data_IF_600198964270
#
_entry.id   IF_600198964270
#
_cell.length_a   1.000
_cell.length_b   1.000
_cell.length_c   1.000
_cell.angle_alpha   90.00
_cell.angle_beta   90.00
_cell.angle_gamma   90.00
#
_symmetry.space_group_name_H-M   'P 1'
#
loop_
_entity.id
_entity.type
_entity.pdbx_description
1 polymer ?
#
# COMPACT_ATOMS: atom_id res chain seq x y z
N UNK A 1 12.35 28.60 16.37
CA UNK A 1 13.12 27.55 16.24
C UNK A 1 13.71 26.23 17.23
N UNK A 2 13.91 25.08 16.84
CA UNK A 2 14.06 24.02 17.89
C UNK A 2 14.83 23.66 17.18
N UNK A 3 16.17 23.06 18.05
CA UNK A 3 17.19 22.05 17.85
C UNK A 3 17.28 20.47 18.10
N UNK A 4 18.06 19.91 17.39
CA UNK A 4 17.60 18.13 17.28
C UNK A 4 18.66 17.83 17.27
N UNK A 5 18.91 16.57 17.86
CA UNK A 5 20.39 15.58 17.44
C UNK A 5 19.91 14.96 16.34
N UNK A 6 18.43 14.18 16.02
CA UNK A 6 18.32 13.82 15.33
C UNK A 6 16.97 14.36 14.68
N UNK A 7 16.59 14.39 13.07
CA UNK A 7 15.27 14.60 13.14
C UNK A 7 15.18 13.43 12.18
N UNK A 8 13.96 12.99 12.09
CA UNK A 8 13.43 11.75 10.76
C UNK A 8 12.48 12.51 10.56
N UNK A 9 12.38 12.26 9.29
CA UNK A 9 11.20 12.73 8.08
C UNK A 9 10.39 11.59 7.30
N UNK A 10 9.28 11.24 8.13
CA UNK A 10 8.65 10.25 7.97
C UNK A 10 8.27 9.64 8.71
N UNK A 11 6.66 8.98 9.22
CA UNK A 11 6.56 8.30 10.25
C UNK A 11 5.80 6.93 9.99
N UNK A 12 6.13 6.54 8.93
CA UNK A 12 6.31 4.97 8.38
C UNK A 12 7.05 3.97 9.19
N UNK A 13 6.72 2.84 9.33
CA UNK A 13 7.77 1.46 9.84
C UNK A 13 9.43 2.04 9.92
N UNK A 14 9.78 2.41 8.80
CA UNK A 14 11.52 2.85 8.93
C UNK A 14 11.45 4.00 9.89
N UNK A 15 10.73 5.21 9.65
CA UNK A 15 11.05 6.54 10.67
C UNK A 15 10.69 6.07 11.98
N UNK A 16 9.08 5.64 12.22
CA UNK A 16 8.87 5.36 13.96
C UNK A 16 9.72 4.65 14.93
N UNK A 17 10.30 3.54 13.85
CA UNK A 17 11.41 2.83 14.32
C UNK A 17 12.37 3.43 14.71
N UNK A 18 13.16 3.88 13.52
CA UNK A 18 14.41 4.87 14.11
C UNK A 18 13.89 5.80 14.83
N UNK A 19 13.36 6.85 14.74
CA UNK A 19 13.17 7.50 15.98
C UNK A 19 13.01 7.35 17.49
N UNK A 20 12.34 6.27 17.45
CA UNK A 20 12.18 5.35 18.91
C UNK A 20 13.53 5.15 19.89
N UNK A 21 14.23 4.23 18.34
CA UNK A 21 15.81 3.86 18.47
C UNK A 21 16.52 4.90 19.18
N UNK A 22 16.73 5.94 18.34
CA UNK A 22 17.34 7.54 18.19
C UNK A 22 16.88 8.09 20.00
N UNK A 23 15.99 8.44 20.47
CA UNK A 23 15.41 8.46 21.76
C UNK A 23 15.56 7.82 23.17
N UNK A 24 15.70 6.58 22.74
CA UNK A 24 16.31 5.29 23.41
C UNK A 24 18.22 5.34 23.32
N UNK A 25 18.48 5.66 22.46
CA UNK A 25 20.15 6.20 22.90
C UNK A 25 20.59 7.40 23.50
N UNK A 26 19.18 8.04 24.04
CA UNK A 26 19.36 9.51 24.72
C UNK A 26 19.38 10.45 23.94
N UNK A 27 19.38 10.80 22.25
CA UNK A 27 19.07 11.34 21.53
C UNK A 27 18.16 12.80 21.47
N UNK A 28 18.23 13.83 21.35
CA UNK A 28 17.13 14.96 21.31
C UNK A 28 16.49 14.63 19.83
N UNK A 29 14.98 13.66 19.72
CA UNK A 29 14.78 13.73 18.72
C UNK A 29 13.21 13.63 17.70
N UNK A 30 13.38 14.67 16.99
CA UNK A 30 11.80 14.89 16.54
C UNK A 30 11.38 13.60 15.23
N UNK A 31 10.37 13.64 14.87
CA UNK A 31 9.54 12.80 14.06
C UNK A 31 8.81 13.73 13.21
N UNK A 32 8.88 13.90 11.63
CA UNK A 32 8.15 14.75 10.94
C UNK A 32 6.95 13.90 10.13
N UNK A 33 5.46 14.10 10.47
CA UNK A 33 4.49 13.22 9.80
C UNK A 33 3.44 14.28 9.37
N UNK A 34 3.52 14.02 7.64
CA UNK A 34 2.38 14.40 6.82
C UNK A 34 0.70 14.39 6.95
N UNK A 35 0.61 13.19 7.57
CA UNK A 35 -0.62 12.35 7.89
C UNK A 35 -0.96 12.54 9.54
N UNK A 36 -2.19 12.81 9.39
CA UNK A 36 -2.99 13.26 11.29
C UNK A 36 -2.95 11.80 11.68
N UNK A 37 -2.00 10.99 11.82
CA UNK A 37 -1.48 9.70 12.46
C UNK A 37 -0.21 9.05 12.59
N UNK A 38 0.60 8.80 13.13
CA UNK A 38 1.65 7.90 12.99
C UNK A 38 1.38 6.93 12.24
N UNK A 39 3.03 6.45 11.61
CA UNK A 39 2.71 4.60 11.20
C UNK A 39 2.66 4.63 9.67
N UNK A 40 2.54 5.88 8.99
CA UNK A 40 2.56 5.75 7.86
C UNK A 40 1.79 5.03 6.85
N UNK A 41 2.09 5.01 5.73
CA UNK A 41 1.44 3.66 4.61
C UNK A 41 1.16 2.67 5.12
N UNK A 42 2.30 1.69 6.09
CA UNK A 42 1.61 0.99 6.52
C UNK A 42 0.48 0.22 7.56
N UNK A 43 0.36 1.27 8.62
CA UNK A 43 -0.44 0.89 9.54
C UNK A 43 -1.75 2.00 8.43
N UNK A 44 -1.72 2.65 8.55
CA UNK A 44 -3.08 3.57 7.55
C UNK A 44 -3.74 2.93 6.73
N UNK A 45 -2.66 2.93 5.29
CA UNK A 45 -3.80 2.67 4.15
C UNK A 45 -2.32 1.44 3.53
N UNK A 46 -2.26 0.43 4.51
CA UNK A 46 -1.30 -0.84 3.56
C UNK A 46 -1.11 -2.11 4.34
N UNK A 47 -0.53 -2.93 4.81
CA UNK A 47 -0.23 -3.75 5.70
C UNK A 47 -1.51 -4.25 6.78
N UNK A 48 -1.64 -3.07 7.42
CA UNK A 48 -2.36 -3.36 8.76
C UNK A 48 -3.75 -3.73 8.34
N UNK A 49 -4.41 -2.84 7.58
CA UNK A 49 -5.48 -2.75 6.74
C UNK A 49 -5.99 -3.79 6.08
N UNK A 50 -5.00 -4.14 5.23
CA UNK A 50 -4.92 -4.95 4.22
C UNK A 50 -4.72 -6.40 5.21
N UNK A 51 -4.28 -6.72 6.00
CA UNK A 51 -4.05 -8.07 6.99
C UNK A 51 -5.45 -8.07 7.88
N UNK A 52 -6.10 -7.04 8.31
CA UNK A 52 -6.97 -7.20 8.83
C UNK A 52 -8.66 -7.19 8.29
N UNK A 53 -8.53 -7.21 6.84
CA UNK A 53 -9.69 -7.31 5.79
C UNK A 53 -8.58 -8.89 5.55
N UNK A 54 -7.95 -9.31 4.81
CA UNK A 54 -7.41 -10.70 4.46
C UNK A 54 -7.87 -11.96 5.79
N UNK A 55 -7.46 -11.16 7.17
CA UNK A 55 -7.54 -12.44 8.65
C UNK A 55 -9.56 -12.06 8.31
N UNK A 56 -10.38 -11.22 8.58
CA UNK A 56 -12.02 -11.57 8.44
C UNK A 56 -12.19 -12.12 7.25
N UNK A 57 -11.51 -12.17 5.83
CA UNK A 57 -12.33 -12.94 5.24
C UNK A 57 -11.83 -14.44 4.66
N UNK A 58 -10.24 -14.22 5.43
CA UNK A 58 -10.13 -15.81 5.46
C UNK A 58 -11.27 -16.72 6.40
N UNK A 59 -12.07 -16.27 7.71
CA UNK A 59 -12.56 -16.72 8.53
C UNK A 59 -13.60 -17.10 7.99
N UNK A 60 -14.36 -15.98 7.21
CA UNK A 60 -15.67 -16.59 5.90
C UNK A 60 -15.16 -17.56 5.02
N UNK A 61 -14.21 -17.22 4.90
CA UNK A 61 -14.10 -18.34 3.65
C UNK A 61 -13.83 -19.96 4.73
N UNK A 62 -12.85 -20.07 5.23
CA UNK A 62 -13.31 -20.81 6.47
C UNK A 62 -14.59 -21.60 6.73
N UNK A 63 -15.24 -20.67 7.13
CA UNK A 63 -16.80 -20.88 8.08
C UNK A 63 -16.99 -22.07 6.61
N UNK A 64 -17.13 -21.12 5.21
CA UNK A 64 -17.99 -21.59 4.00
C UNK A 64 -17.15 -23.05 3.29
N UNK A 65 -16.19 -23.49 3.72
CA UNK A 65 -15.61 -24.79 2.96
C UNK A 65 -15.38 -25.57 3.95
N UNK A 66 -14.89 -25.04 5.07
CA UNK A 66 -14.05 -26.03 5.38
C UNK A 66 -14.57 -26.67 7.13
N UNK A 67 -15.62 -26.01 7.85
CA UNK A 67 -15.80 -26.19 9.60
C UNK A 67 -16.70 -27.25 8.81
N UNK A 68 -17.49 -27.80 7.87
CA UNK A 68 -18.23 -29.05 8.00
C UNK A 68 -17.06 -29.87 8.11
N UNK A 69 -16.11 -30.06 7.36
CA UNK A 69 -14.71 -31.44 7.07
C UNK A 69 -14.46 -31.11 8.71
N UNK A 70 -14.46 -30.20 9.45
CA UNK A 70 -13.90 -30.08 11.13
C UNK A 70 -15.14 -30.72 12.22
N UNK A 71 -15.74 -31.03 11.25
CA UNK A 71 -17.67 -31.29 12.78
C UNK A 71 -18.08 -29.86 13.42
N UNK A 72 -17.84 -28.94 12.44
CA UNK A 72 -18.13 -27.53 12.73
C UNK A 72 -19.63 -27.62 12.15
N UNK A 73 -20.81 -27.12 12.84
CA UNK A 73 -21.59 -27.23 11.87
C UNK A 73 -22.76 -25.74 12.36
N UNK A 74 -23.39 -25.36 11.28
CA UNK A 74 -24.07 -24.01 11.30
C UNK A 74 -23.76 -23.63 9.97
N UNK A 75 -24.80 -22.49 9.74
CA UNK A 75 -24.66 -21.70 8.20
C UNK A 75 -23.28 -20.94 8.36
N UNK A 76 -23.58 -20.79 7.48
CA UNK A 76 -22.17 -19.61 6.70
C UNK A 76 -23.06 -18.31 7.72
N UNK A 77 -21.57 -17.63 8.03
CA UNK A 77 -21.88 -15.96 8.07
C UNK A 77 -22.55 -15.53 6.82
N UNK A 78 -23.13 -14.43 7.03
CA UNK A 78 -23.70 -13.12 6.34
C UNK A 78 -22.44 -12.52 6.66
N UNK A 79 -22.35 -11.10 5.10
CA UNK A 79 -21.41 -10.45 5.96
C UNK A 79 -21.98 -8.97 5.81
N UNK A 80 -22.03 -8.17 7.00
CA UNK A 80 -21.88 -6.93 7.18
C UNK A 80 -20.14 -6.11 6.74
N UNK A 81 -20.56 -5.94 5.19
CA UNK A 81 -19.37 -4.97 4.88
C UNK A 81 -18.75 -3.94 5.56
N UNK A 82 -20.20 -2.73 6.06
CA UNK A 82 -20.15 -2.02 7.11
C UNK A 82 -19.28 -2.11 7.94
N UNK A 83 -19.62 -2.73 9.29
CA UNK A 83 -18.83 -3.59 10.12
C UNK A 83 -17.47 -4.34 9.91
N UNK A 84 -17.04 -5.00 8.64
CA UNK A 84 -16.15 -5.05 8.72
C UNK A 84 -14.87 -3.83 8.32
N UNK A 85 -15.95 -3.29 8.06
CA UNK A 85 -14.71 -1.71 7.46
C UNK A 85 -14.63 -1.45 8.87
N UNK A 86 -15.59 -0.96 9.89
CA UNK A 86 -15.22 -0.37 11.25
C UNK A 86 -14.51 -1.88 11.91
N UNK A 87 -14.55 -2.50 12.24
CA UNK A 87 -13.05 -3.61 11.82
C UNK A 87 -11.61 -3.38 12.06
N UNK A 88 -11.69 -3.04 10.74
CA UNK A 88 -10.65 -2.41 9.85
C UNK A 88 -10.05 -1.49 10.60
N UNK A 89 -11.19 -0.61 10.85
CA UNK A 89 -10.66 0.98 10.98
C UNK A 89 -10.27 1.04 12.62
N UNK A 90 -10.84 0.24 13.38
CA UNK A 90 -10.71 -0.09 14.66
C UNK A 90 -9.05 -0.77 15.02
N UNK A 91 -8.91 -1.57 14.34
CA UNK A 91 -7.37 -2.14 14.40
C UNK A 91 -6.45 -1.13 13.77
N UNK A 92 -6.76 -0.31 12.64
CA UNK A 92 -5.65 0.83 12.28
C UNK A 92 -5.81 1.83 13.26
N UNK A 93 -6.81 1.57 14.03
CA UNK A 93 -6.70 2.95 15.24
C UNK A 93 -6.03 2.57 16.52
N UNK A 94 -5.95 1.20 16.77
CA UNK A 94 -5.41 0.75 17.98
C UNK A 94 -3.65 1.01 17.70
N UNK A 95 -3.49 0.53 16.67
CA UNK A 95 -1.68 0.58 15.73
C UNK A 95 -1.20 1.63 15.91
N UNK A 96 -1.64 2.99 15.33
CA UNK A 96 -1.91 4.14 15.21
C UNK A 96 -1.48 4.94 16.41
N UNK A 97 -2.31 4.91 17.53
CA UNK A 97 -2.52 5.53 19.19
C UNK A 97 -1.34 4.27 19.54
N UNK A 98 -0.99 3.01 19.33
CA UNK A 98 0.06 2.64 20.04
C UNK A 98 1.97 3.55 19.76
N UNK A 99 1.58 3.54 18.39
CA UNK A 99 2.57 4.32 17.77
C UNK A 99 3.14 5.99 18.77
N UNK A 100 1.58 6.71 18.83
CA UNK A 100 1.61 7.80 19.82
C UNK A 100 2.08 7.71 21.39
N UNK A 101 2.07 6.78 21.76
CA UNK A 101 2.14 6.24 22.86
C UNK A 101 3.10 5.77 23.03
N UNK A 102 4.16 5.32 22.43
CA UNK A 102 5.26 5.31 22.11
C UNK A 102 6.37 6.87 21.97
N UNK A 103 6.02 7.23 21.02
CA UNK A 103 6.16 8.62 20.74
C UNK A 103 5.86 9.58 22.00
N UNK A 104 5.42 9.32 22.90
CA UNK A 104 5.28 10.63 24.18
C UNK A 104 5.72 9.81 25.33
N UNK A 105 6.11 8.29 25.49
CA UNK A 105 7.35 7.35 26.41
C UNK A 105 7.98 7.96 26.03
N UNK A 106 8.70 7.90 24.74
CA UNK A 106 9.85 7.96 24.77
C UNK A 106 10.32 9.48 24.41
N UNK A 107 9.36 10.15 24.69
CA UNK A 107 9.80 12.27 24.72
C UNK A 107 10.18 12.01 22.88
N UNK A 108 9.92 11.95 22.29
CA UNK A 108 9.99 12.30 20.89
C UNK A 108 9.01 13.03 20.20
N UNK A 109 9.14 14.37 19.51
CA UNK A 109 8.68 15.30 19.25
C UNK A 109 7.90 15.07 17.97
N UNK A 110 6.74 15.28 17.74
CA UNK A 110 6.11 15.01 16.79
C UNK A 110 5.62 16.24 15.80
N UNK A 111 6.21 16.62 14.46
CA UNK A 111 6.38 18.10 14.06
C UNK A 111 5.10 17.29 12.54
N UNK A 112 4.18 18.31 12.81
CA UNK A 112 2.82 17.43 12.08
C UNK A 112 2.90 18.70 10.83
N UNK A 113 3.63 17.54 9.57
CA UNK A 113 3.47 18.51 8.02
C UNK A 113 4.46 17.70 7.52
N UNK A 114 4.62 18.30 6.19
CA UNK A 114 5.33 17.42 5.11
C UNK A 114 6.69 18.33 5.29
N UNK A 115 8.00 17.29 5.34
CA UNK A 115 9.05 17.96 5.63
C UNK A 115 9.89 18.22 4.58
N UNK A 116 10.74 18.94 4.26
CA UNK A 116 11.72 19.55 3.55
C UNK A 116 13.50 19.65 4.03
N UNK A 117 14.20 19.72 3.25
CA UNK A 117 15.66 19.75 3.83
C UNK A 117 16.06 21.50 3.25
N UNK A 118 15.63 22.21 3.55
CA UNK A 118 15.99 23.46 2.39
C UNK A 118 17.83 23.83 2.45
N UNK A 119 18.61 23.21 3.66
CA UNK A 119 19.90 22.90 3.31
C UNK A 119 20.50 22.00 4.17
N UNK A 120 21.65 21.60 4.63
CA UNK A 120 22.29 20.77 5.23
C UNK A 120 21.68 20.90 6.24
N UNK A 121 21.73 20.15 7.73
CA UNK A 121 21.20 20.39 9.03
C UNK A 121 20.01 20.68 9.31
N UNK A 122 19.12 21.42 8.16
CA UNK A 122 17.91 21.83 8.40
C UNK A 122 16.79 21.32 8.02
N UNK A 123 15.82 21.39 8.57
CA UNK A 123 13.81 20.77 8.12
C UNK A 123 13.63 21.86 8.05
N UNK A 124 12.41 21.89 7.20
CA UNK A 124 11.46 22.28 7.33
C UNK A 124 10.06 21.72 7.40
N UNK A 125 8.96 22.12 7.76
CA UNK A 125 7.88 21.68 8.20
C UNK A 125 6.81 22.53 8.00
N UNK A 126 5.81 23.01 7.26
CA UNK A 126 5.13 23.99 7.39
C UNK A 126 6.25 25.21 6.65
N UNK A 127 5.67 26.54 7.50
CA UNK A 127 6.41 27.83 7.85
C UNK A 127 7.34 27.70 9.25
N UNK A 128 7.88 26.58 9.73
CA UNK A 128 8.72 26.23 11.14
C UNK A 128 10.30 25.82 10.19
N UNK A 129 11.07 26.22 10.56
CA UNK A 129 12.59 25.59 10.05
C UNK A 129 13.26 25.19 11.79
N UNK A 130 13.56 24.12 11.74
CA UNK A 130 14.08 23.31 13.00
C UNK A 130 15.95 22.85 12.35
N UNK A 131 16.42 22.97 13.19
CA UNK A 131 17.86 22.11 13.20
C UNK A 131 18.14 21.21 13.89
N UNK A 132 18.79 20.18 12.54
CA UNK A 132 19.16 18.97 13.31
C UNK A 132 20.41 18.67 12.57
N UNK A 133 21.41 18.25 14.23
CA UNK A 133 22.81 17.39 13.63
C UNK A 133 23.01 16.19 12.73
N UNK A 134 21.35 15.40 12.55
CA UNK A 134 21.61 14.57 11.44
C UNK A 134 20.25 14.30 11.34
N UNK A 135 19.79 14.27 9.97
CA UNK A 135 19.11 13.90 9.06
C UNK A 135 18.86 12.31 8.52
N UNK A 136 17.54 11.86 9.49
CA UNK A 136 17.05 10.11 8.31
C UNK A 136 15.74 10.60 7.37
N UNK A 137 16.01 10.49 6.36
CA UNK A 137 14.82 10.41 5.20
C UNK A 137 14.45 9.00 5.32
N UNK A 138 12.66 8.83 5.64
CA UNK A 138 12.00 7.66 6.20
C UNK A 138 10.69 8.16 5.36
N UNK A 139 10.79 8.45 4.38
CA UNK A 139 9.64 9.66 3.34
C UNK A 139 8.79 8.35 2.64
N UNK A 140 9.49 6.88 2.90
CA UNK A 140 8.77 5.73 1.78
C UNK A 140 8.13 5.61 0.84
N UNK A 141 7.07 5.58 0.34
CA UNK A 141 6.96 5.21 -1.54
C UNK A 141 5.37 5.29 -1.61
N UNK A 142 5.22 5.57 -2.42
CA UNK A 142 3.73 6.27 -2.67
C UNK A 142 3.38 4.66 -4.28
N UNK A 143 1.98 4.53 -4.74
CA UNK A 143 2.02 4.19 -5.81
C UNK A 143 2.75 4.14 -7.30
N UNK A 144 2.90 3.92 -8.35
CA UNK A 144 3.33 3.78 -9.27
C UNK A 144 1.95 3.83 -10.14
N UNK A 145 2.54 4.86 -11.13
CA UNK A 145 1.20 4.96 -13.03
C UNK A 145 1.87 3.47 -13.14
N UNK A 146 0.64 2.89 -13.72
CA UNK A 146 0.44 1.89 -14.57
C UNK A 146 1.51 2.55 -15.86
N UNK A 147 2.24 1.92 -16.12
CA UNK A 147 3.41 1.45 -17.03
C UNK A 147 3.17 2.26 -18.07
N UNK A 148 2.98 3.01 -19.28
CA UNK A 148 2.97 2.92 -20.59
C UNK A 148 1.47 3.14 -20.85
N UNK A 149 0.26 3.28 -19.68
CA UNK A 149 -0.71 3.27 -20.15
C UNK A 149 -1.74 4.30 -19.86
N UNK A 150 -2.65 4.80 -20.14
CA UNK A 150 -3.63 5.92 -20.08
C UNK A 150 -4.77 5.59 -19.51
N UNK A 151 -4.08 5.97 -17.92
CA UNK A 151 -4.61 5.27 -16.60
C UNK A 151 -4.82 6.86 -15.18
N UNK A 152 -6.38 7.37 -15.23
CA UNK A 152 -6.58 8.24 -14.30
C UNK A 152 -7.06 7.35 -13.39
N UNK A 153 -6.36 7.32 -11.93
CA UNK A 153 -7.05 7.14 -10.71
C UNK A 153 -7.90 8.16 -9.97
N UNK A 154 -9.23 7.67 -9.71
CA UNK A 154 -10.34 8.65 -9.10
C UNK A 154 -10.66 7.96 -7.65
N UNK A 155 -9.87 7.43 -7.03
CA UNK A 155 -10.39 6.35 -6.14
C UNK A 155 -11.65 6.25 -5.77
N UNK A 156 -12.51 6.01 -6.65
CA UNK A 156 -13.86 5.57 -6.65
C UNK A 156 -14.60 3.99 -7.59
N UNK A 157 -13.63 4.46 -8.97
CA UNK A 157 -13.93 3.15 -9.60
C UNK A 157 -12.35 2.82 -10.15
N UNK A 158 -11.53 3.62 -10.44
CA UNK A 158 -10.20 3.35 -10.93
C UNK A 158 -9.55 3.52 -9.45
N UNK A 159 -9.02 2.69 -8.89
CA UNK A 159 -8.63 2.79 -7.25
C UNK A 159 -7.06 2.58 -7.21
N UNK A 160 -6.22 3.35 -6.62
CA UNK A 160 -5.17 2.84 -5.91
C UNK A 160 -5.73 1.34 -4.74
N UNK A 161 -4.71 1.04 -4.31
CA UNK A 161 -4.81 -0.20 -2.80
C UNK A 161 -5.19 0.84 -1.51
N UNK A 162 -4.99 2.39 -1.79
CA UNK A 162 -6.16 2.64 -0.62
C UNK A 162 -7.15 2.94 -1.10
N UNK A 163 -7.59 3.34 -1.84
CA UNK A 163 -9.10 3.21 -2.06
C UNK A 163 -9.71 1.69 -2.02
N UNK A 164 -9.17 0.74 -2.65
CA UNK A 164 -9.48 -0.64 -2.66
C UNK A 164 -10.09 -1.02 -1.31
N UNK A 165 -9.03 -0.31 -0.32
CA UNK A 165 -9.14 -0.76 1.48
C UNK A 165 -10.61 0.00 1.54
N UNK A 166 -10.86 1.22 1.23
CA UNK A 166 -12.34 1.99 1.71
C UNK A 166 -13.51 1.96 0.52
N UNK A 167 -13.47 1.09 0.20
CA UNK A 167 -14.80 0.99 -1.13
C UNK A 167 -15.91 0.62 -0.39
N UNK A 168 -16.84 1.46 -0.32
CA UNK A 168 -18.36 1.95 0.64
C UNK A 168 -19.13 0.45 0.34
N UNK A 169 -18.66 -0.53 -0.99
CA UNK A 169 -19.52 -1.72 -0.75
C UNK A 169 -18.78 -2.78 -1.66
N UNK A 170 -18.99 -4.30 -1.58
CA UNK A 170 -17.81 -4.98 -1.97
C UNK A 170 -18.83 -4.74 -3.98
N UNK A 171 -17.81 -4.30 -4.78
CA UNK A 171 -17.82 -4.67 -5.84
C UNK A 171 -18.28 -5.93 -6.47
N UNK A 172 -19.37 -6.01 -7.57
CA UNK A 172 -19.84 -7.64 -8.19
C UNK A 172 -18.47 -7.89 -9.34
N UNK A 173 -17.89 -7.26 -10.00
CA UNK A 173 -16.48 -7.48 -10.52
C UNK A 173 -15.46 -6.52 -10.33
N UNK A 174 -13.99 -7.30 -10.34
CA UNK A 174 -13.28 -6.34 -10.21
C UNK A 174 -11.92 -6.61 -10.93
N UNK A 175 -11.56 -5.96 -11.41
CA UNK A 175 -10.22 -5.88 -12.07
C UNK A 175 -8.88 -5.57 -11.77
N UNK A 176 -7.86 -6.40 -11.08
CA UNK A 176 -6.30 -5.99 -11.20
C UNK A 176 -6.05 -5.64 -11.80
N UNK A 177 -4.75 -4.69 -11.86
CA UNK A 177 -4.22 -4.16 -12.92
C UNK A 177 -2.54 -4.82 -12.15
N UNK A 178 -2.23 -5.54 -12.53
CA UNK A 178 -0.77 -6.08 -11.56
C UNK A 178 -0.61 -6.98 -10.36
N UNK A 179 -0.08 -8.25 -10.97
CA UNK A 179 -0.06 -9.42 -10.16
C UNK A 179 0.85 -9.81 -8.94
N UNK A 180 1.25 -8.88 -8.58
CA UNK A 180 2.00 -8.41 -7.20
C UNK A 180 1.38 -8.32 -6.25
N UNK A 181 2.40 -8.67 -5.06
CA UNK A 181 1.34 -9.05 -3.64
C UNK A 181 0.53 -8.31 -3.51
N UNK A 182 0.31 -6.72 -3.38
CA UNK A 182 -0.96 -5.89 -3.53
C UNK A 182 -2.30 -6.18 -4.22
N UNK A 183 -1.86 -6.72 -5.27
CA UNK A 183 -2.63 -6.88 -6.07
C UNK A 183 -3.74 -7.95 -5.87
N UNK A 184 -2.59 -9.34 -5.52
CA UNK A 184 -3.48 -10.23 -5.08
C UNK A 184 -3.86 -10.50 -3.33
N UNK A 185 -3.33 -9.56 -2.63
CA UNK A 185 -4.03 -9.55 -1.35
C UNK A 185 -5.37 -8.52 -1.76
N UNK A 186 -5.46 -8.23 -1.89
CA UNK A 186 -7.05 -7.25 -2.47
C UNK A 186 -8.10 -8.36 -3.28
N UNK A 187 -7.27 -8.87 -4.70
CA UNK A 187 -7.91 -9.48 -4.98
C UNK A 187 -8.59 -10.73 -4.59
N UNK A 188 -7.84 -11.15 -3.99
CA UNK A 188 -8.04 -12.44 -2.31
C UNK A 188 -9.20 -11.88 -1.54
N UNK A 189 -9.28 -10.54 -0.93
CA UNK A 189 -10.40 -10.06 0.09
C UNK A 189 -11.49 -10.19 -0.85
N UNK A 190 -11.67 -9.02 -1.87
CA UNK A 190 -12.84 -9.36 -2.60
C UNK A 190 -13.53 -10.37 -3.22
N UNK A 191 -12.53 -11.59 -3.64
CA UNK A 191 -12.74 -12.83 -3.95
C UNK A 191 -13.57 -13.53 -3.35
N UNK A 192 -12.96 -13.77 -2.02
CA UNK A 192 -13.42 -14.68 -0.37
C UNK A 192 -15.36 -13.51 -0.35
N UNK A 193 -15.15 -12.51 -0.81
CA UNK A 193 -16.39 -11.92 -0.37
C UNK A 193 -17.66 -11.70 -1.28
N UNK A 194 -17.22 -12.78 -2.44
CA UNK A 194 -18.11 -12.82 -3.50
C UNK A 194 -18.12 -11.75 -5.28
N UNK A 195 -16.47 -11.08 -5.12
CA UNK A 195 -16.61 -10.53 -6.13
C UNK A 195 -16.02 -11.65 -7.47
N UNK A 196 -16.13 -11.12 -8.55
CA UNK A 196 -15.70 -11.68 -9.57
C UNK A 196 -14.04 -11.04 -9.69
N UNK A 197 -13.31 -11.44 -9.63
CA UNK A 197 -12.26 -11.60 -9.66
C UNK A 197 -11.49 -11.52 -11.15
N UNK A 198 -10.71 -10.51 -11.85
CA UNK A 198 -10.06 -10.96 -12.41
C UNK A 198 -8.32 -10.19 -12.87
N UNK A 199 -7.30 -10.60 -12.93
CA UNK A 199 -5.71 -10.32 -12.62
C UNK A 199 -5.10 -10.40 -14.11
N UNK A 200 -4.86 -9.23 -14.64
CA UNK A 200 -3.97 -8.69 -15.68
C UNK A 200 -2.94 -8.14 -15.32
N UNK A 201 -2.13 -9.28 -16.05
CA UNK A 201 -0.37 -9.06 -15.61
C UNK A 201 0.03 -9.07 -16.91
N UNK A 202 1.34 -7.60 -16.81
CA UNK A 202 2.24 -8.31 -17.79
C UNK A 202 2.99 -8.71 -18.25
N UNK A 203 3.64 -9.62 -16.96
CA UNK A 203 4.68 -10.21 -16.73
C UNK A 203 3.68 -12.12 -17.58
N UNK A 204 4.42 -12.88 -17.46
CA UNK A 204 3.36 -14.44 -17.86
C UNK A 204 3.21 -15.16 -16.35
N UNK A 205 3.93 -14.67 -15.24
CA UNK A 205 3.90 -14.90 -14.21
C UNK A 205 3.10 -14.04 -13.08
N UNK A 206 2.86 -14.68 -11.68
CA UNK A 206 2.68 -14.13 -10.67
C UNK A 206 3.83 -13.37 -9.71
N UNK A 207 3.80 -12.75 -8.91
CA UNK A 207 4.80 -12.03 -7.68
C UNK A 207 6.22 -12.20 -8.40
N UNK A 208 6.36 -11.29 -8.86
CA UNK A 208 7.73 -10.90 -9.86
C UNK A 208 8.95 -11.18 -8.26
N UNK A 209 9.85 -11.65 -8.85
CA UNK A 209 11.29 -11.49 -7.54
C UNK A 209 10.68 -12.93 -6.46
N UNK A 210 9.72 -13.55 -6.75
CA UNK A 210 9.43 -14.79 -5.29
C UNK A 210 10.01 -16.04 -6.48
N UNK A 211 10.54 -17.20 -5.44
CA UNK A 211 10.67 -18.34 -6.19
C UNK A 211 10.07 -18.96 -7.50
N UNK A 212 10.10 -19.34 -8.52
CA UNK A 212 9.30 -19.75 -9.58
C UNK A 212 8.18 -21.24 -9.08
N UNK A 213 8.22 -21.96 -8.18
CA UNK A 213 7.84 -23.20 -8.09
C UNK A 213 6.69 -22.47 -6.54
N UNK A 214 7.22 -21.69 -5.78
CA UNK A 214 6.13 -20.99 -5.52
C UNK A 214 5.16 -19.93 -5.97
N UNK A 215 5.45 -19.02 -6.68
CA UNK A 215 4.69 -18.72 -8.11
C UNK A 215 3.74 -19.46 -8.42
N UNK A 216 3.60 -20.78 -9.40
CA UNK A 216 3.32 -21.59 -9.69
C UNK A 216 2.35 -22.13 -8.76
N UNK A 217 2.64 -22.41 -7.24
CA UNK A 217 1.76 -23.50 -6.23
C UNK A 217 0.76 -21.94 -5.73
N UNK A 218 1.19 -20.70 -5.83
CA UNK A 218 0.27 -19.86 -5.48
C UNK A 218 -0.66 -19.29 -6.38
N UNK A 219 -0.26 -19.06 -7.33
CA UNK A 219 -1.27 -19.17 -8.45
C UNK A 219 -2.69 -20.50 -8.76
N UNK A 220 -2.13 -21.55 -8.32
CA UNK A 220 -3.02 -22.91 -8.86
C UNK A 220 -3.72 -22.38 -7.08
N UNK A 221 -3.40 -21.90 -6.09
CA UNK A 221 -4.30 -21.36 -4.94
C UNK A 221 -5.53 -20.82 -4.64
N UNK A 222 -4.88 -19.14 -5.49
CA UNK A 222 -5.58 -18.35 -5.91
C UNK A 222 -6.93 -18.48 -6.86
N UNK A 223 -6.42 -19.59 -7.93
CA UNK A 223 -7.16 -19.84 -9.14
C UNK A 223 -8.54 -20.73 -8.82
N UNK A 224 -7.66 -21.86 -7.72
CA UNK A 224 -8.87 -22.56 -7.02
C UNK A 224 -9.89 -21.82 -5.55
N UNK A 225 -9.52 -20.03 -5.86
CA UNK A 225 -10.11 -19.28 -4.86
C UNK A 225 -11.31 -18.59 -5.70
N UNK A 226 -11.02 -18.87 -6.74
CA UNK A 226 -11.76 -17.97 -8.25
C UNK A 226 -11.34 -17.11 -8.85
N UNK A 227 -10.03 -16.55 -8.44
CA UNK A 227 -9.29 -15.82 -9.19
C UNK A 227 -9.36 -15.92 -10.55
N UNK A 228 -9.59 -15.18 -11.83
CA UNK A 228 -8.90 -15.28 -12.91
C UNK A 228 -7.54 -14.90 -13.74
N UNK A 229 -7.00 -15.48 -13.85
CA UNK A 229 -5.58 -14.15 -14.71
C UNK A 229 -5.39 -14.07 -15.79
N UNK A 230 -5.50 -13.23 -16.77
CA UNK A 230 -4.85 -12.68 -17.91
C UNK A 230 -3.40 -12.49 -17.36
N UNK A 231 -2.32 -13.80 -18.32
CA UNK A 231 -1.02 -12.92 -18.14
C UNK A 231 -0.41 -13.14 -19.23
N UNK A 232 0.69 -11.93 -19.43
CA UNK A 232 1.45 -11.70 -20.62
C UNK A 232 0.60 -10.51 -21.32
N UNK A 233 -0.30 -9.83 -20.70
CA UNK A 233 -0.98 -8.69 -21.18
C UNK A 233 -0.43 -7.37 -20.37
N UNK A 234 -0.01 -6.38 -21.62
CA UNK A 234 0.07 -5.25 -21.53
C UNK A 234 -1.45 -4.36 -21.14
N UNK A 235 -1.84 -3.49 -20.25
CA UNK A 235 -2.82 -2.64 -20.55
C UNK A 235 -2.49 -1.01 -21.05
N UNK A 236 -3.34 -0.64 -22.07
CA UNK A 236 -3.22 0.86 -22.81
C UNK A 236 -3.55 1.15 -22.20
N UNK A 237 -4.68 1.12 -21.74
CA UNK A 237 -5.83 2.02 -20.98
C UNK A 237 -6.95 1.78 -20.44
N UNK A 238 -7.71 2.72 -19.53
CA UNK A 238 -8.73 2.52 -18.42
C UNK A 238 -9.57 3.57 -18.84
N UNK A 239 -10.85 3.56 -19.47
CA UNK A 239 -11.51 4.33 -19.44
C UNK A 239 -12.73 4.18 -19.07
N UNK A 240 -13.12 5.14 -17.99
CA UNK A 240 -14.21 5.22 -16.49
C UNK A 240 -15.31 5.98 -16.71
N UNK A 241 -16.58 5.37 -16.31
CA UNK A 241 -17.76 5.91 -16.29
C UNK A 241 -17.91 6.24 -14.59
N UNK A 242 -18.92 7.04 -13.84
CA UNK A 242 -19.36 7.08 -12.58
C UNK A 242 -19.35 5.57 -11.85
N UNK A 243 -19.71 4.74 -12.46
CA UNK A 243 -19.88 3.63 -11.78
C UNK A 243 -19.23 2.13 -12.41
N UNK A 244 -18.80 2.32 -14.07
CA UNK A 244 -18.00 0.99 -13.80
C UNK A 244 -16.97 1.74 -14.80
N UNK A 245 -15.64 0.76 -15.40
CA UNK A 245 -14.65 1.14 -16.07
C UNK A 245 -13.94 -0.17 -17.15
N UNK A 246 -13.68 0.21 -18.22
CA UNK A 246 -13.39 -0.57 -19.34
C UNK A 246 -11.88 -0.23 -19.41
N UNK A 247 -11.47 -1.63 -19.02
CA UNK A 247 -10.05 -1.64 -19.29
C UNK A 247 -9.42 -2.30 -20.63
N UNK A 248 -8.62 -1.69 -21.57
CA UNK A 248 -7.93 -1.88 -22.85
C UNK A 248 -6.39 -2.39 -22.48
N UNK A 249 -6.29 -3.82 -23.68
CA UNK A 249 -5.28 -4.30 -23.03
C UNK A 249 -4.74 -5.39 -24.96
N UNK A 250 -3.94 -5.46 -24.57
CA UNK A 250 -2.98 -6.69 -26.02
C UNK A 250 -2.45 -7.64 -25.36
N UNK A 251 -2.66 -8.37 -25.54
CA UNK A 251 -1.57 -9.60 -25.48
C UNK A 251 -0.76 -9.72 -26.03
N UNK A 252 0.35 -10.31 -25.00
CA UNK A 252 2.22 -9.94 -25.95
C UNK A 252 2.80 -11.37 -27.06
N UNK A 253 1.82 -12.02 -26.76
CA UNK A 253 1.78 -13.46 -27.61
C UNK A 253 1.64 -13.26 -28.78
N UNK A 254 0.85 -12.25 -29.47
CA UNK A 254 0.48 -12.05 -31.53
C UNK A 254 -0.11 -10.78 -30.89
N UNK A 255 -0.03 -9.65 -30.19
CA UNK A 255 -0.45 -8.04 -30.24
C UNK A 255 -2.28 -7.99 -30.24
N UNK A 256 -2.75 -9.13 -30.17
CA UNK A 256 -4.19 -9.13 -30.16
C UNK A 256 -4.77 -8.37 -29.07
N UNK A 257 -5.61 -7.40 -29.14
CA UNK A 257 -6.45 -6.66 -28.46
C UNK A 257 -7.35 -7.02 -27.86
N UNK A 258 -7.99 -6.99 -26.58
CA UNK A 258 -8.88 -7.25 -25.85
C UNK A 258 -9.13 -5.86 -25.06
N UNK A 259 -10.44 -6.51 -24.57
CA UNK A 259 -11.08 -5.40 -23.57
C UNK A 259 -11.69 -6.08 -22.19
N UNK A 260 -11.42 -6.09 -21.01
CA UNK A 260 -12.07 -6.15 -20.01
C UNK A 260 -13.78 -5.09 -19.00
N UNK A 261 -14.47 -5.12 -18.60
CA UNK A 261 -15.18 -4.10 -17.96
C UNK A 261 -15.53 -4.64 -16.61
N UNK A 262 -15.51 -4.01 -15.68
CA UNK A 262 -15.72 -4.18 -14.31
C UNK A 262 -16.22 -2.57 -13.45
N UNK A 263 -16.97 -3.22 -12.14
CA UNK A 263 -17.17 -1.99 -11.14
C UNK A 263 -16.34 -1.22 -10.96
N UNK A 264 -15.19 -1.86 -10.38
CA UNK A 264 -14.16 -1.52 -9.81
C UNK A 264 -12.52 -1.73 -10.46
N UNK A 265 -11.46 -1.06 -10.43
CA UNK A 265 -10.51 -1.40 -11.26
C UNK A 265 -9.13 -1.11 -10.42
N UNK A 266 -8.75 -1.97 -9.66
CA UNK A 266 -7.13 -1.87 -9.01
C UNK A 266 -6.00 -1.65 -9.63
N UNK A 267 -5.41 -0.42 -9.74
CA UNK A 267 -3.97 -0.19 -10.11
C UNK A 267 -2.82 -0.79 -9.02
N UNK A 268 -2.49 -1.74 -9.22
CA UNK A 268 -1.29 -2.23 -8.39
C UNK A 268 -0.35 -3.03 -8.76
N UNK A 269 0.51 -1.85 -10.25
CA UNK A 269 1.71 -2.30 -10.82
C UNK A 269 2.76 -1.62 -9.86
N UNK A 270 3.15 -1.85 -8.40
CA UNK A 270 4.51 -1.20 -7.85
C UNK A 270 4.24 -0.16 -7.00
N UNK A 271 5.33 0.11 -6.46
CA UNK A 271 5.81 1.43 -5.93
C UNK A 271 6.90 2.22 -6.53
N UNK A 272 6.86 3.61 -6.38
CA UNK A 272 7.80 4.18 -6.26
C UNK A 272 8.11 5.32 -4.93
N UNK A 273 9.61 5.49 -5.01
CA UNK A 273 9.79 6.20 -3.75
C UNK A 273 9.40 7.47 -4.29
N UNK A 274 8.76 8.28 -2.38
CA UNK A 274 8.20 9.79 -2.54
C UNK A 274 9.49 10.47 -1.84
N UNK A 275 10.30 10.62 -2.91
CA UNK A 275 11.03 11.89 -2.58
C UNK A 275 10.58 13.14 -3.26
N UNK A 276 9.66 13.48 -4.24
CA UNK A 276 9.32 14.81 -4.17
C UNK A 276 9.22 15.91 -3.30
N UNK A 277 9.70 17.07 -3.38
CA UNK A 277 9.56 17.85 -2.82
C UNK A 277 10.17 17.97 -1.16
N UNK A 278 11.45 17.46 -1.17
CA UNK A 278 12.15 16.99 -0.25
C UNK A 278 13.78 17.86 -0.26
N UNK A 279 13.73 18.32 -1.86
CA UNK A 279 14.92 19.04 -1.66
C UNK A 279 15.98 18.36 -1.70
N UNK A 280 16.71 17.10 -2.49
CA UNK A 280 17.83 16.13 -2.59
C UNK A 280 18.68 16.50 -3.60
N UNK A 281 18.03 17.30 -4.82
CA UNK A 281 19.12 17.88 -6.08
C UNK A 281 19.78 18.96 -5.42
N UNK A 282 19.49 20.24 -4.65
CA UNK A 282 20.16 21.60 -4.06
C UNK A 282 21.19 20.88 -2.92
N UNK A 283 20.90 19.70 -2.16
CA UNK A 283 21.68 18.98 -1.54
C UNK A 283 22.73 18.09 -1.93
N UNK A 284 22.60 17.93 -3.32
CA UNK A 284 23.81 16.97 -4.22
C UNK A 284 23.39 15.63 -3.84
N UNK A 285 22.35 15.19 -3.48
CA UNK A 285 22.32 13.56 -3.15
C UNK A 285 22.21 13.34 -4.38
N UNK A 286 22.34 12.07 -4.78
CA UNK A 286 22.00 11.65 -6.15
C UNK A 286 21.18 10.58 -5.64
N UNK A 287 19.85 10.01 -6.80
CA UNK A 287 18.68 9.02 -6.65
C UNK A 287 19.52 8.06 -8.31
N UNK A 288 18.53 6.87 -8.13
CA UNK A 288 18.56 6.27 -9.33
C UNK A 288 17.55 6.68 -10.34
N UNK A 289 17.59 6.24 -11.63
CA UNK A 289 16.76 5.89 -12.62
C UNK A 289 15.26 5.89 -11.75
N UNK A 290 14.86 5.18 -10.68
CA UNK A 290 13.69 4.79 -10.40
C UNK A 290 13.81 5.36 -9.26
N UNK A 291 14.00 6.54 -8.87
CA UNK A 291 13.85 7.44 -7.44
C UNK A 291 14.46 6.89 -6.58
N UNK A 292 14.59 5.81 -6.10
CA UNK A 292 15.35 5.57 -5.11
C UNK A 292 16.92 6.72 -4.91
N UNK A 293 17.08 7.04 -3.37
CA UNK A 293 18.26 7.75 -2.84
C UNK A 293 19.58 6.58 -3.28
N UNK A 294 20.54 7.02 -3.51
CA UNK A 294 21.61 6.58 -3.73
C UNK A 294 22.22 6.70 -2.06
N UNK A 295 22.37 5.55 -1.42
CA UNK A 295 23.20 5.22 -0.25
C UNK A 295 25.18 4.36 -0.37
N UNK A 296 25.38 4.98 0.23
CA UNK A 296 27.01 3.94 0.23
C UNK A 296 26.83 2.99 1.62
N UNK A 297 27.60 2.33 1.78
CA UNK A 297 28.11 1.04 2.52
C UNK A 297 27.46 1.39 4.19
N UNK A 298 27.34 2.48 4.44
CA UNK A 298 27.02 2.66 6.01
C UNK A 298 25.59 3.47 6.02
N UNK A 299 25.11 3.92 4.86
CA UNK A 299 23.95 4.48 4.57
C UNK A 299 23.75 5.78 4.81
#
# INVERSE_FOLDING_TARGET
>A
MASYDVIVIGAGPGGYVAAIRCAQLGLKTACVEGRETLGGTCLNIGCIPSKALLHATHQLHEAEHNFARMGLKGKSPSVDWKQMQAYKDDVIGQNTKGVEFLFKKNKIDWLKGWGSIPEAGKVKVGDEVHEAKNIIIASGSEPSPVPGADVTVDEKVVVTSEGALALGKVPKKMIVIGAGVIGLEMGSVYARLGSEVEVIEYLDHITPGMDSDVQKQFKKLLEKQGLKFTLGAAVSSVEATKTKAKVNYKLRKDDSEATAEADVVLCATGRRPFTDGLGLSDLGIETTKGGQIKVGDDW
#
